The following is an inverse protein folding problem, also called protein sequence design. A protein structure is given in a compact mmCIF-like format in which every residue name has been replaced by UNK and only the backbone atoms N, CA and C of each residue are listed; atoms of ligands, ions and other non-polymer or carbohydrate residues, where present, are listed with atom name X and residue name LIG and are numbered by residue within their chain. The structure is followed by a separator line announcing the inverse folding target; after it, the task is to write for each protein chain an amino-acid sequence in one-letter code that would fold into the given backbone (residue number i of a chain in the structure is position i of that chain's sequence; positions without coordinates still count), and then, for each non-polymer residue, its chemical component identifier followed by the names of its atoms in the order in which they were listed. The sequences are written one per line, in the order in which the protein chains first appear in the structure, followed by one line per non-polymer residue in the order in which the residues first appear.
data_IF_581977565351
#
_entry.id   IF_581977565351
#
_cell.length_a   1.000
_cell.length_b   1.000
_cell.length_c   1.000
_cell.angle_alpha   90.00
_cell.angle_beta   90.00
_cell.angle_gamma   90.00
#
_symmetry.space_group_name_H-M   'P 1'
#
loop_
_entity.id
_entity.type
_entity.pdbx_description
1 polymer ?
#
# COMPACT_ATOMS: atom_id res chain seq x y z
N UNK A 1 -2.71 36.14 11.28
CA UNK A 1 -1.52 35.55 10.90
C UNK A 1 -2.31 34.34 9.43
N UNK A 2 -2.16 34.79 8.14
CA UNK A 2 -2.84 33.39 7.40
C UNK A 2 -2.06 32.29 7.70
N UNK A 3 -2.93 31.53 7.53
CA UNK A 3 -2.65 30.10 7.85
C UNK A 3 -2.40 29.49 6.57
N UNK A 4 -1.94 29.63 5.81
CA UNK A 4 -1.99 28.57 4.38
C UNK A 4 -1.54 27.33 4.83
N UNK A 5 -2.69 27.17 4.49
CA UNK A 5 -3.30 25.23 4.10
C UNK A 5 -1.43 24.58 3.19
N UNK A 6 -0.89 24.28 3.43
CA UNK A 6 0.58 23.86 2.94
C UNK A 6 -0.07 21.97 2.20
N UNK A 7 -0.80 22.48 0.77
CA UNK A 7 -0.91 21.40 0.03
C UNK A 7 0.50 21.13 -0.03
N UNK A 8 0.40 19.71 0.26
CA UNK A 8 1.63 18.91 -0.27
C UNK A 8 1.32 18.26 -1.48
N UNK A 9 1.95 17.77 -2.57
CA UNK A 9 1.56 17.12 -3.87
C UNK A 9 2.86 16.43 -3.99
N UNK A 10 2.41 15.12 -4.91
CA UNK A 10 2.84 14.26 -5.76
C UNK A 10 3.03 14.16 -7.63
N UNK A 11 3.78 14.39 -7.81
CA UNK A 11 3.67 13.86 -9.30
C UNK A 11 3.97 12.39 -9.86
N UNK A 12 3.05 11.61 -10.25
CA UNK A 12 3.58 10.05 -10.62
C UNK A 12 3.17 9.46 -12.05
N UNK A 13 4.12 8.86 -12.36
CA UNK A 13 3.90 8.37 -13.57
C UNK A 13 2.92 7.52 -13.86
N UNK A 14 1.79 7.44 -14.74
CA UNK A 14 0.68 6.63 -14.83
C UNK A 14 1.02 5.70 -15.78
N UNK A 15 2.26 5.25 -16.68
CA UNK A 15 2.28 4.37 -17.45
C UNK A 15 2.73 3.61 -16.65
N UNK A 16 3.55 3.26 -15.65
CA UNK A 16 3.93 1.91 -14.92
C UNK A 16 2.22 1.90 -13.75
N UNK A 17 2.42 0.11 -13.79
CA UNK A 17 1.65 -0.72 -13.00
C UNK A 17 2.23 0.03 -11.78
N UNK A 18 1.43 0.56 -10.77
CA UNK A 18 1.76 0.26 -9.07
C UNK A 18 0.51 1.37 -8.22
N UNK A 19 0.78 0.29 -6.96
CA UNK A 19 -0.41 1.45 -6.10
C UNK A 19 0.46 2.53 -4.91
N UNK A 20 0.10 3.11 -4.80
CA UNK A 20 0.50 4.09 -4.04
C UNK A 20 -0.07 4.78 -2.72
N UNK A 21 0.74 4.76 -1.98
CA UNK A 21 -0.03 4.94 -0.38
C UNK A 21 0.00 6.41 0.38
N UNK A 22 -0.47 6.88 0.98
CA UNK A 22 -0.16 8.55 2.19
C UNK A 22 -0.23 8.12 3.05
N UNK A 23 0.49 8.11 3.87
CA UNK A 23 0.62 7.95 5.76
C UNK A 23 1.40 9.43 6.07
N UNK A 24 0.19 10.27 6.63
CA UNK A 24 1.05 11.69 7.68
C UNK A 24 1.70 12.35 6.71
N UNK A 25 1.43 12.58 5.19
CA UNK A 25 1.90 13.42 4.14
C UNK A 25 2.99 12.93 3.57
N UNK A 26 3.47 11.30 3.54
CA UNK A 26 4.59 11.03 2.77
C UNK A 26 3.69 9.93 1.96
N UNK A 27 4.10 9.79 0.68
CA UNK A 27 3.55 9.28 -0.23
C UNK A 27 4.84 7.87 -0.58
N UNK A 28 4.18 6.60 -0.63
CA UNK A 28 5.23 5.16 -0.75
C UNK A 28 4.77 4.84 -1.81
N UNK A 29 5.67 4.16 -3.11
CA UNK A 29 4.82 3.78 -4.47
C UNK A 29 5.12 2.23 -3.70
N UNK A 30 3.84 1.39 -3.43
CA UNK A 30 3.85 0.20 -3.63
C UNK A 30 3.89 -0.80 -4.77
N UNK A 31 5.60 -1.34 -4.86
CA UNK A 31 5.64 -2.21 -5.62
C UNK A 31 4.82 -3.41 -6.25
N UNK A 32 4.61 -3.42 -7.23
CA UNK A 32 3.66 -4.86 -7.34
C UNK A 32 4.45 -5.88 -7.45
N UNK A 33 3.10 -6.99 -7.19
CA UNK A 33 4.08 -8.65 -7.06
C UNK A 33 3.92 -9.15 -8.78
N UNK A 34 4.48 -10.38 -8.44
CA UNK A 34 4.22 -11.36 -9.74
C UNK A 34 2.31 -11.63 -9.10
N UNK A 35 2.36 -12.09 -8.17
CA UNK A 35 1.10 -12.69 -7.24
C UNK A 35 1.03 -12.50 -5.62
N UNK A 36 0.09 -12.23 -5.18
CA UNK A 36 -0.60 -12.23 -4.26
C UNK A 36 -1.64 -11.31 -3.18
N UNK A 37 -1.48 -10.66 -2.10
CA UNK A 37 -2.75 -9.72 -1.69
C UNK A 37 -1.84 -8.73 -1.20
N UNK A 38 -2.36 -7.62 -1.39
CA UNK A 38 -1.77 -6.03 -0.18
C UNK A 38 -3.36 -5.70 0.36
N UNK A 39 -2.98 -5.65 1.70
CA UNK A 39 -4.89 -5.53 2.56
C UNK A 39 -4.16 -3.81 3.13
N UNK A 40 -5.12 -3.07 2.73
CA UNK A 40 -4.85 -1.72 3.28
C UNK A 40 -5.93 -1.68 4.61
N UNK A 41 -5.37 -1.73 5.77
CA UNK A 41 -5.83 -0.95 7.27
C UNK A 41 -6.39 0.20 6.94
N UNK A 42 -7.45 0.84 7.21
CA UNK A 42 -7.71 1.58 7.77
C UNK A 42 -8.18 2.17 9.23
N UNK A 43 -7.63 3.26 9.85
CA UNK A 43 -8.15 3.90 11.48
C UNK A 43 -8.37 4.77 11.58
N UNK A 44 -9.39 5.50 12.18
CA UNK A 44 -9.56 7.24 12.14
C UNK A 44 -9.96 7.81 10.73
N UNK A 45 -10.06 7.05 9.71
CA UNK A 45 -10.45 7.60 8.87
C UNK A 45 -9.17 7.67 7.77
N UNK A 46 -8.02 7.58 8.21
CA UNK A 46 -6.75 7.25 7.44
C UNK A 46 -6.10 5.95 7.04
N UNK A 47 -5.42 6.24 6.12
CA UNK A 47 -4.57 5.09 6.03
C UNK A 47 -4.08 4.45 7.42
N UNK A 48 -3.94 3.35 8.02
CA UNK A 48 -3.28 3.51 9.56
C UNK A 48 -1.88 1.85 8.82
N UNK A 49 -1.97 1.19 7.89
CA UNK A 49 -1.29 0.24 7.47
C UNK A 49 -1.40 -0.45 6.32
N UNK A 50 -0.40 -1.19 6.14
CA UNK A 50 -0.82 -1.83 4.66
C UNK A 50 -0.02 -3.14 4.92
N UNK A 51 -0.63 -4.56 5.17
CA UNK A 51 0.04 -5.86 5.27
C UNK A 51 0.43 -6.81 3.76
N UNK A 52 1.14 -6.48 3.48
CA UNK A 52 1.91 -7.14 2.16
C UNK A 52 2.34 -8.79 2.44
N UNK A 53 1.63 -9.69 1.76
CA UNK A 53 1.28 -10.94 1.82
C UNK A 53 1.45 -11.47 0.70
N UNK A 54 2.11 -13.29 0.62
CA UNK A 54 2.11 -13.51 -0.13
C UNK A 54 1.64 -15.23 0.63
N UNK A 55 0.27 -15.43 -0.58
CA UNK A 55 0.46 -16.94 -0.33
C UNK A 55 0.59 -18.08 -1.20
N UNK A 56 1.18 -18.90 -0.36
CA UNK A 56 1.44 -20.18 -0.95
C UNK A 56 0.76 -21.27 -0.76
N UNK A 57 0.08 -21.95 -1.79
CA UNK A 57 -1.06 -23.01 -2.03
C UNK A 57 0.18 -24.44 -1.70
N UNK A 58 -0.48 -25.10 -0.21
CA UNK A 58 0.21 -26.22 0.41
C UNK A 58 -0.63 -27.52 -0.27
N UNK A 59 -0.10 -28.16 -0.92
CA UNK A 59 -0.34 -29.95 -1.82
C UNK A 59 0.35 -30.36 -1.22
N UNK A 60 -0.40 -31.48 -0.24
CA UNK A 60 0.54 -33.39 0.09
C UNK A 60 0.94 -32.83 1.41
N UNK A 61 0.37 -32.36 2.46
CA UNK A 61 0.76 -32.57 3.73
C UNK A 61 0.15 -33.52 4.08
N UNK A 62 1.33 -34.84 3.75
CA UNK A 62 1.02 -36.54 4.20
C UNK A 62 1.74 -36.34 5.73
N UNK A 63 0.44 -36.39 6.53
CA UNK A 63 1.15 -36.76 8.01
C UNK A 63 1.48 -37.67 7.93
N UNK A 64 2.68 -37.98 8.36
CA UNK A 64 3.80 -39.29 8.49
C UNK A 64 2.82 -39.46 10.13
#
# INVERSE_FOLDING_TARGET
MKNSNLKITAEIDLMENAAYVVIDGQLTKVTPKQFGEDTIIWKDGKVFDVIRSQRVRMSGQEVI
#
